data_IF_806078173017
#
_entry.id   IF_806078173017
#
_cell.length_a   1.000
_cell.length_b   1.000
_cell.length_c   1.000
_cell.angle_alpha   90.00
_cell.angle_beta   90.00
_cell.angle_gamma   90.00
#
_symmetry.space_group_name_H-M   'P 1'
#
loop_
_entity.id
_entity.type
_entity.pdbx_description
1 polymer ?
#
# COMPACT_ATOMS: atom_id res chain seq x y z
N UNK A 1 -10.51 -2.65 18.47
CA UNK A 1 -9.66 -3.41 19.08
C UNK A 1 -10.44 -4.54 18.42
N UNK A 2 -10.98 -4.83 18.08
CA UNK A 2 -12.21 -6.26 17.37
C UNK A 2 -11.29 -6.25 16.38
N UNK A 3 -11.34 -5.42 15.39
CA UNK A 3 -10.94 -5.15 13.94
C UNK A 3 -9.45 -5.52 13.73
N UNK A 4 -8.76 -5.03 14.42
CA UNK A 4 -6.70 -5.05 15.07
C UNK A 4 -6.97 -6.66 14.75
N UNK A 5 -7.27 -7.36 15.49
CA UNK A 5 -7.51 -8.60 16.22
C UNK A 5 -8.27 -9.97 14.68
N UNK A 6 -9.12 -9.12 14.37
CA UNK A 6 -10.03 -9.66 13.31
C UNK A 6 -8.92 -9.83 11.50
N UNK A 7 -8.45 -8.71 11.60
CA UNK A 7 -7.47 -8.38 10.60
C UNK A 7 -6.51 -9.47 10.78
N UNK A 8 -5.76 -9.25 12.14
CA UNK A 8 -4.72 -10.47 12.34
C UNK A 8 -4.83 -11.46 11.90
N UNK A 9 -6.35 -12.07 12.60
CA UNK A 9 -6.71 -13.57 12.13
C UNK A 9 -6.93 -13.54 11.03
N UNK A 10 -7.23 -12.93 9.73
CA UNK A 10 -7.03 -13.27 8.25
C UNK A 10 -6.06 -13.02 7.83
N UNK A 11 -5.23 -12.40 8.60
CA UNK A 11 -3.62 -13.02 7.93
C UNK A 11 -3.28 -14.06 8.45
N UNK A 12 -2.98 -14.67 9.72
CA UNK A 12 -3.18 -16.24 9.70
C UNK A 12 -3.78 -17.14 9.31
N UNK A 13 -4.70 -17.02 8.75
CA UNK A 13 -5.08 -17.89 7.91
C UNK A 13 -5.18 -18.02 6.57
N UNK A 14 -4.45 -16.75 6.05
CA UNK A 14 -4.00 -16.41 4.40
C UNK A 14 -2.34 -16.06 4.31
N UNK A 15 -1.68 -16.87 4.82
CA UNK A 15 0.07 -16.72 5.11
C UNK A 15 0.24 -16.52 3.60
N UNK A 16 -0.64 -17.14 2.68
CA UNK A 16 0.24 -17.40 1.11
C UNK A 16 0.16 -15.82 0.38
N UNK A 17 -0.83 -14.79 1.41
CA UNK A 17 -0.81 -12.95 0.53
C UNK A 17 0.60 -12.66 0.98
N UNK A 18 0.93 -13.46 1.54
CA UNK A 18 2.74 -12.41 1.59
C UNK A 18 3.45 -12.73 0.34
N UNK A 19 3.04 -13.86 -0.11
CA UNK A 19 3.96 -14.56 -1.13
C UNK A 19 3.98 -13.18 -2.51
N UNK A 20 2.98 -12.60 -2.73
CA UNK A 20 3.08 -11.74 -3.80
C UNK A 20 4.01 -10.73 -2.96
N UNK A 21 4.09 -9.84 -2.41
CA UNK A 21 5.00 -9.05 -1.49
C UNK A 21 6.11 -9.16 -1.45
N UNK A 22 6.61 -10.27 -1.25
CA UNK A 22 7.96 -11.05 -1.09
C UNK A 22 8.90 -10.86 -2.59
N UNK A 23 7.55 -10.97 -3.38
CA UNK A 23 8.51 -11.18 -4.61
C UNK A 23 8.84 -9.87 -5.24
N UNK A 24 7.54 -8.83 -4.79
CA UNK A 24 7.91 -7.69 -5.57
C UNK A 24 8.69 -6.85 -4.47
N UNK A 25 8.65 -6.92 -3.22
CA UNK A 25 10.34 -7.04 -2.53
C UNK A 25 11.60 -6.79 -2.45
N UNK A 26 11.25 -8.15 -3.23
CA UNK A 26 12.85 -8.66 -4.05
C UNK A 26 13.12 -7.71 -4.93
N UNK A 27 11.88 -7.68 -5.84
CA UNK A 27 12.06 -7.14 -7.46
C UNK A 27 12.90 -5.37 -7.20
N UNK A 28 11.70 -4.73 -6.48
CA UNK A 28 12.11 -3.80 -5.92
C UNK A 28 13.66 -3.46 -5.66
N UNK A 29 14.13 -4.19 -4.54
CA UNK A 29 15.44 -4.27 -4.03
C UNK A 29 16.41 -4.54 -5.28
N UNK A 30 16.26 -5.55 -6.14
CA UNK A 30 17.10 -5.66 -7.22
C UNK A 30 17.25 -4.17 -8.19
N UNK A 31 15.57 -3.94 -8.80
CA UNK A 31 15.75 -3.00 -9.42
C UNK A 31 16.50 -1.53 -8.87
N UNK A 32 16.39 -1.42 -7.52
CA UNK A 32 17.40 -0.21 -7.06
C UNK A 32 18.48 -0.16 -6.82
N UNK A 33 19.01 -1.74 -6.77
CA UNK A 33 20.29 -1.88 -6.41
C UNK A 33 20.63 -1.76 -7.73
N UNK A 34 20.49 -2.01 -8.73
CA UNK A 34 20.98 -2.04 -10.41
C UNK A 34 20.74 -0.25 -10.72
N UNK A 35 20.10 0.29 -10.45
CA UNK A 35 19.81 1.44 -10.51
C UNK A 35 21.28 2.43 -9.70
N UNK A 36 21.26 2.14 -8.44
CA UNK A 36 22.01 2.53 -8.20
C UNK A 36 23.48 2.53 -8.16
N UNK A 37 24.03 1.52 -8.49
CA UNK A 37 25.26 0.99 -8.74
C UNK A 37 25.61 1.43 -10.30
N UNK A 38 25.00 1.26 -11.21
CA UNK A 38 24.90 1.69 -12.87
C UNK A 38 24.71 2.91 -13.08
N UNK A 39 23.85 3.78 -12.74
CA UNK A 39 23.43 5.25 -12.96
C UNK A 39 23.50 6.32 -11.68
N UNK A 40 24.71 7.50 -12.29
CA UNK A 40 25.25 8.60 -11.25
C UNK A 40 23.77 9.13 -10.45
N UNK A 41 24.36 9.79 -9.43
CA UNK A 41 23.45 10.21 -8.46
C UNK A 41 22.74 11.65 -9.23
N UNK A 42 21.87 11.91 -9.90
CA UNK A 42 20.87 12.95 -10.27
C UNK A 42 19.99 12.97 -9.70
N UNK A 43 19.28 14.05 -10.11
CA UNK A 43 17.93 14.65 -9.78
C UNK A 43 16.85 13.67 -10.75
N UNK A 44 17.38 13.56 -11.54
CA UNK A 44 16.84 12.65 -12.32
C UNK A 44 16.32 11.31 -11.94
N UNK A 45 17.29 10.89 -11.47
CA UNK A 45 17.39 8.83 -11.04
C UNK A 45 16.73 9.54 -9.55
N UNK A 46 17.24 10.48 -8.93
CA UNK A 46 16.35 10.01 -7.64
C UNK A 46 14.60 10.04 -8.09
N UNK A 47 14.16 10.91 -8.77
CA UNK A 47 12.89 10.78 -9.07
C UNK A 47 12.67 9.79 -9.60
N UNK A 48 13.05 9.05 -10.35
CA UNK A 48 12.98 7.77 -11.01
C UNK A 48 13.08 6.67 -9.87
N UNK A 49 13.69 6.67 -8.82
CA UNK A 49 13.80 5.73 -8.18
C UNK A 49 12.18 6.04 -7.02
N UNK A 50 12.28 7.06 -6.59
CA UNK A 50 11.46 7.46 -5.58
C UNK A 50 9.61 7.08 -6.21
N UNK A 51 9.28 7.14 -8.00
CA UNK A 51 8.55 7.05 -8.25
C UNK A 51 8.18 5.35 -8.52
N UNK A 52 9.23 4.07 -8.98
CA UNK A 52 9.40 3.05 -9.19
C UNK A 52 8.84 2.68 -7.91
N UNK A 53 9.86 2.92 -6.42
CA UNK A 53 9.60 2.40 -5.42
C UNK A 53 7.92 2.53 -4.82
N UNK A 54 7.33 3.63 -5.65
CA UNK A 54 5.96 3.85 -5.18
C UNK A 54 4.50 2.98 -5.88
N UNK A 55 5.30 2.92 -7.39
CA UNK A 55 4.97 1.32 -7.80
C UNK A 55 4.48 0.63 -7.48
N UNK A 56 6.07 0.30 -6.89
CA UNK A 56 6.07 -1.47 -6.19
C UNK A 56 5.40 -1.67 -4.95
N UNK A 57 5.07 -0.40 -4.51
CA UNK A 57 4.35 -0.69 -3.01
C UNK A 57 3.18 -0.34 -3.52
N UNK A 58 2.47 0.13 -4.79
CA UNK A 58 1.08 0.42 -5.09
C UNK A 58 0.70 -1.44 -5.86
N UNK A 59 1.50 -2.07 -6.20
CA UNK A 59 1.62 -3.24 -7.02
C UNK A 59 1.39 -4.04 -5.81
N UNK A 60 2.18 -4.26 -4.88
CA UNK A 60 2.68 -4.72 -3.78
C UNK A 60 1.02 -5.12 -2.47
N UNK A 61 0.53 -4.02 -2.29
CA UNK A 61 -0.80 -3.69 -2.24
C UNK A 61 -2.14 -4.39 -2.81
N UNK A 62 -2.04 -4.19 -3.99
CA UNK A 62 -3.06 -4.42 -5.39
C UNK A 62 -2.72 -5.90 -5.14
N UNK A 63 -1.92 -6.64 -5.34
CA UNK A 63 -1.77 -8.05 -5.38
C UNK A 63 -2.21 -8.60 -3.74
N UNK A 64 -2.03 -8.06 -2.94
CA UNK A 64 -2.78 -8.44 -1.44
C UNK A 64 -4.12 -8.34 -1.70
N UNK A 65 -4.44 -7.22 -2.02
CA UNK A 65 -6.01 -7.11 -1.94
C UNK A 65 -6.26 -8.30 -2.90
N UNK A 66 -6.31 -8.26 -4.00
CA UNK A 66 -6.63 -9.06 -4.75
C UNK A 66 -7.10 -10.51 -4.51
N UNK A 67 -5.88 -11.15 -3.69
CA UNK A 67 -5.63 -12.05 -3.54
C UNK A 67 -6.52 -12.44 -2.17
N UNK A 68 -6.56 -11.50 -1.36
CA UNK A 68 -7.54 -11.15 -0.24
C UNK A 68 -9.28 -10.91 -0.75
N UNK A 69 -9.52 -10.72 -1.64
CA UNK A 69 -11.04 -10.64 -2.15
C UNK A 69 -11.31 -11.64 -3.05
N UNK A 70 -10.73 -12.51 -3.54
CA UNK A 70 -10.74 -13.45 -4.79
C UNK A 70 -10.46 -14.94 -3.92
N UNK A 71 -8.98 -15.58 -4.34
CA UNK A 71 -8.49 -17.33 -4.07
C UNK A 71 -7.01 -16.51 -3.69
N UNK A 72 -5.91 -16.13 -2.82
CA UNK A 72 -4.63 -16.23 -2.90
C UNK A 72 -4.13 -17.04 -3.59
N UNK A 73 -4.35 -17.06 -4.95
CA UNK A 73 -3.21 -17.66 -6.12
C UNK A 73 -2.19 -16.36 -6.50
N UNK A 74 -1.13 -16.67 -6.91
CA UNK A 74 -0.29 -15.58 -7.63
C UNK A 74 -0.80 -15.26 -9.44
N UNK A 75 -1.59 -16.48 -9.75
CA UNK A 75 -2.36 -16.15 -10.85
C UNK A 75 -3.24 -15.65 -10.83
N UNK A 76 -4.45 -15.59 -10.09
CA UNK A 76 -5.83 -14.92 -10.21
C UNK A 76 -5.70 -13.25 -9.86
N UNK A 77 -4.30 -13.51 -8.52
CA UNK A 77 -3.90 -11.96 -8.36
C UNK A 77 -3.87 -11.38 -9.56
N UNK A 78 -2.96 -11.75 -10.15
CA UNK A 78 -1.96 -10.83 -11.37
C UNK A 78 -2.68 -10.49 -12.19
N UNK A 79 -3.62 -11.51 -12.62
CA UNK A 79 -5.16 -11.15 -13.40
C UNK A 79 -5.65 -10.77 -13.50
N UNK A 80 -5.97 -10.13 -11.92
CA UNK A 80 -7.05 -9.08 -11.55
C UNK A 80 -6.52 -8.19 -11.20
N UNK A 81 -5.29 -7.92 -10.63
CA UNK A 81 -4.29 -6.76 -10.44
C UNK A 81 -4.22 -5.99 -11.90
N UNK A 82 -3.71 -6.82 -12.86
CA UNK A 82 -3.15 -6.32 -14.31
C UNK A 82 -4.76 -5.53 -15.17
N UNK A 83 -6.05 -5.93 -14.99
CA UNK A 83 -7.12 -5.37 -15.21
C UNK A 83 -7.20 -4.08 -14.61
N UNK A 84 -6.69 -3.96 -13.83
CA UNK A 84 -6.53 -2.19 -13.03
C UNK A 84 -5.09 -1.43 -13.01
N UNK A 85 -4.07 -2.14 -14.15
CA UNK A 85 -2.67 -1.43 -14.16
C UNK A 85 -2.66 -0.19 -13.57
N UNK A 86 -3.92 0.48 -15.03
CA UNK A 86 -3.86 2.16 -15.13
C UNK A 86 -3.90 2.96 -13.38
N UNK A 87 -5.06 2.37 -13.09
CA UNK A 87 -5.27 3.02 -11.77
C UNK A 87 -4.01 2.40 -10.56
N UNK A 88 -3.15 1.54 -10.97
CA UNK A 88 -2.33 0.83 -9.89
C UNK A 88 -1.27 1.82 -10.11
N UNK A 89 -0.45 1.97 -10.88
CA UNK A 89 0.27 3.15 -11.80
C UNK A 89 0.30 4.36 -11.30
N UNK A 90 -0.99 4.92 -11.41
CA UNK A 90 -1.29 6.15 -11.45
C UNK A 90 -1.41 6.35 -9.78
N UNK A 91 -1.79 5.70 -8.89
CA UNK A 91 -1.54 5.61 -7.38
C UNK A 91 0.20 5.46 -7.11
N UNK A 92 0.58 4.57 -7.77
CA UNK A 92 1.83 4.42 -7.41
C UNK A 92 2.98 5.74 -7.82
N UNK A 93 2.72 6.21 -8.85
CA UNK A 93 3.42 7.48 -9.13
C UNK A 93 3.14 8.47 -8.33
N UNK A 94 1.88 8.49 -7.76
CA UNK A 94 1.03 9.77 -6.93
C UNK A 94 2.01 9.75 -5.44
N UNK A 95 1.93 8.14 -5.22
CA UNK A 95 2.64 8.01 -4.21
C UNK A 95 4.57 8.18 -3.88
N UNK A 96 5.06 7.76 -5.14
CA UNK A 96 6.62 7.82 -5.69
C UNK A 96 6.76 9.80 -5.54
N UNK A 97 5.80 10.69 -6.12
CA UNK A 97 5.81 11.73 -5.41
C UNK A 97 6.10 12.13 -4.49
N UNK A 98 5.28 11.59 -3.16
CA UNK A 98 4.91 12.18 -2.26
C UNK A 98 6.60 11.77 -1.74
N UNK A 99 6.89 11.02 -1.48
CA UNK A 99 8.58 10.27 -1.53
C UNK A 99 9.46 10.91 -2.06
N UNK A 100 9.51 11.78 -3.07
CA UNK A 100 10.69 12.53 -3.61
C UNK A 100 10.49 14.24 -2.99
N UNK A 101 9.10 14.19 -2.73
CA UNK A 101 8.75 15.55 -2.31
C UNK A 101 9.40 15.41 -0.59
N UNK A 102 8.75 14.40 0.17
CA UNK A 102 9.55 14.62 1.45
C UNK A 102 10.52 13.96 1.50
N UNK A 103 11.37 13.28 0.53
CA UNK A 103 12.88 13.30 1.24
C UNK A 103 13.70 13.83 1.56
N UNK A 104 12.92 15.74 0.97
CA UNK A 104 13.47 16.94 1.38
C UNK A 104 13.70 17.46 2.55
N UNK A 105 12.73 16.74 3.43
CA UNK A 105 12.10 17.07 4.34
C UNK A 105 12.75 16.25 6.07
N UNK A 106 13.19 16.96 6.86
CA UNK A 106 13.78 16.32 8.44
C UNK A 106 12.21 15.46 8.24
N UNK A 107 12.73 14.36 8.85
CA UNK A 107 11.89 12.91 9.53
C UNK A 107 10.49 13.08 8.08
N UNK A 108 11.07 13.56 7.23
CA UNK A 108 10.23 13.14 5.74
C UNK A 108 9.61 11.37 5.88
N UNK A 109 10.16 10.50 6.47
CA UNK A 109 9.63 9.13 6.64
C UNK A 109 8.81 9.22 7.05
N UNK A 110 7.81 9.89 8.09
CA UNK A 110 6.86 10.16 8.98
C UNK A 110 5.54 10.62 7.80
N UNK A 111 5.99 11.32 6.70
CA UNK A 111 5.01 11.98 5.87
C UNK A 111 4.79 10.54 4.61
N UNK A 112 5.80 10.38 4.10
CA UNK A 112 5.97 9.06 3.53
C UNK A 112 4.83 7.98 4.05
N UNK A 113 5.18 7.69 5.34
CA UNK A 113 3.98 6.29 5.70
C UNK A 113 2.85 7.33 5.70
N UNK A 114 2.73 8.32 6.36
CA UNK A 114 0.99 9.07 6.13
C UNK A 114 0.30 8.45 4.75
N UNK A 115 1.36 9.33 3.75
CA UNK A 115 0.88 8.66 1.98
C UNK A 115 0.81 7.46 2.08
N UNK A 116 1.58 6.34 2.46
CA UNK A 116 1.54 4.97 2.06
C UNK A 116 0.10 4.52 3.07
N UNK A 117 0.04 5.54 3.90
CA UNK A 117 -1.73 4.59 5.08
C UNK A 117 -2.70 5.04 4.27
N UNK A 118 -2.79 5.92 3.71
CA UNK A 118 -3.87 6.69 2.97
C UNK A 118 -4.13 5.54 1.37
N UNK A 119 -2.84 5.23 0.87
CA UNK A 119 -2.81 4.53 -0.03
C UNK A 119 -3.41 3.19 0.33
N UNK A 120 -2.74 2.50 1.30
CA UNK A 120 -3.66 1.29 2.12
C UNK A 120 -4.96 1.32 2.14
N UNK A 121 -5.54 2.71 2.73
CA UNK A 121 -7.29 2.28 2.88
C UNK A 121 -7.85 3.01 1.71
N UNK A 122 -6.99 3.45 0.54
CA UNK A 122 -7.71 4.28 -0.79
C UNK A 122 -8.10 2.78 -2.04
N UNK A 123 -7.10 1.72 -1.73
CA UNK A 123 -7.11 0.44 -2.32
C UNK A 123 -8.41 -0.07 -2.00
N UNK A 124 -9.58 -0.09 -1.08
CA UNK A 124 -10.81 -0.62 -1.40
C UNK A 124 -11.70 0.21 -2.41
N UNK A 125 -11.28 1.88 -2.64
CA UNK A 125 -11.83 2.14 -4.07
C UNK A 125 -11.99 1.61 -4.84
N UNK A 126 -10.76 1.42 -5.35
CA UNK A 126 -10.47 0.92 -6.69
C UNK A 126 -10.87 -0.62 -6.83
N UNK A 127 -11.01 -1.09 -6.28
CA UNK A 127 -11.67 -2.96 -6.42
C UNK A 127 -13.35 -2.71 -6.14
N UNK A 128 -13.97 -1.97 -5.17
CA UNK A 128 -15.13 -1.80 -4.73
C UNK A 128 -15.87 -0.75 -4.44
N UNK A 129 -15.66 0.23 -4.95
CA UNK A 129 -16.44 1.40 -5.02
C UNK A 129 -17.74 1.25 -5.80
N UNK A 130 -18.68 1.60 -5.43
CA UNK A 130 -19.89 2.29 -5.62
C UNK A 130 -19.66 4.00 -5.80
N UNK A 131 -18.64 4.49 -4.88
CA UNK A 131 -18.62 5.70 -3.92
C UNK A 131 -17.79 6.49 -4.96
N UNK A 132 -18.71 7.58 -6.00
CA UNK A 132 -18.15 8.30 -6.80
C UNK A 132 -17.28 9.94 -6.31
N UNK A 133 -16.28 10.01 -6.38
CA UNK A 133 -15.68 11.55 -6.40
C UNK A 133 -14.90 12.04 -4.96
N UNK A 134 -14.00 12.73 -4.91
CA UNK A 134 -13.14 13.03 -3.88
C UNK A 134 -14.09 13.33 -2.71
N UNK A 135 -14.89 13.98 -2.65
CA UNK A 135 -16.23 14.77 -1.49
C UNK A 135 -16.76 13.91 -0.82
N UNK A 136 -16.78 12.75 -1.27
CA UNK A 136 -17.60 11.21 -0.92
C UNK A 136 -16.66 10.86 -0.63
N UNK A 137 -15.24 10.47 -0.76
CA UNK A 137 -14.44 9.82 -0.51
C UNK A 137 -13.59 10.52 1.16
N UNK A 138 -13.56 11.67 0.62
CA UNK A 138 -12.98 12.56 2.26
C UNK A 138 -14.33 12.53 3.24
N UNK A 139 -15.73 12.50 2.97
CA UNK A 139 -16.54 12.78 3.90
C UNK A 139 -16.60 10.96 4.68
N UNK A 140 -16.17 10.11 3.72
CA UNK A 140 -15.96 8.46 4.34
C UNK A 140 -14.74 8.44 5.24
N UNK A 141 -13.61 9.02 4.94
CA UNK A 141 -12.54 8.72 5.36
C UNK A 141 -12.78 9.62 6.51
N UNK A 142 -13.40 11.15 6.60
CA UNK A 142 -13.70 11.55 8.51
C UNK A 142 -14.68 11.07 9.22
N UNK A 143 -15.76 10.44 8.73
CA UNK A 143 -16.37 9.19 9.79
C UNK A 143 -15.85 7.92 9.76
N UNK A 144 -15.01 7.38 8.85
CA UNK A 144 -14.38 6.47 9.38
C UNK A 144 -13.19 6.79 10.63
N UNK A 145 -12.66 7.69 10.29
CA UNK A 145 -12.00 8.47 11.27
C UNK A 145 -11.97 8.29 13.01
N UNK A 146 -13.07 8.75 12.82
CA UNK A 146 -14.10 9.41 13.83
C UNK A 146 -15.01 8.26 14.54
N UNK A 147 -15.11 6.99 13.80
CA UNK A 147 -15.90 6.20 14.58
C UNK A 147 -14.21 5.00 15.12
N UNK A 148 -13.01 5.44 14.31
CA UNK A 148 -12.26 4.29 14.78
C UNK A 148 -10.74 4.41 14.63
N UNK A 149 -10.88 5.68 15.05
CA UNK A 149 -9.37 6.44 14.84
C UNK A 149 -8.15 5.25 15.56
N UNK A 150 -8.16 3.97 16.32
CA UNK A 150 -7.18 3.13 16.04
C UNK A 150 -6.59 2.59 15.15
N UNK A 151 -7.48 2.18 14.75
CA UNK A 151 -7.19 0.97 13.53
C UNK A 151 -6.52 1.68 12.49
N UNK A 152 -6.84 3.45 12.07
CA UNK A 152 -5.89 4.25 11.55
C UNK A 152 -4.48 4.74 11.92
N UNK A 153 -4.76 5.06 13.39
CA UNK A 153 -3.02 4.69 13.71
C UNK A 153 -2.57 3.25 13.32
N UNK A 154 -3.33 2.34 13.75
CA UNK A 154 -2.44 0.91 13.43
C UNK A 154 -2.39 0.86 11.91
N UNK A 155 -2.87 1.50 11.07
CA UNK A 155 -2.34 1.45 9.76
C UNK A 155 -1.35 2.29 9.22
N UNK A 156 -1.29 3.40 9.85
CA UNK A 156 -0.57 4.05 9.60
C UNK A 156 1.37 3.69 10.32
N UNK A 157 0.79 2.99 11.43
CA UNK A 157 2.66 2.63 11.98
C UNK A 157 2.53 1.56 11.19
N UNK A 158 1.94 0.85 10.79
CA UNK A 158 1.79 -0.36 9.82
C UNK A 158 2.73 -0.06 8.37
N UNK A 159 2.42 0.98 8.17
CA UNK A 159 3.11 2.08 6.65
C UNK A 159 4.51 2.51 6.88
N UNK A 160 4.71 2.69 8.59
CA UNK A 160 5.72 2.97 9.00
C UNK A 160 6.81 2.21 8.63
N UNK A 161 6.12 1.19 9.29
CA UNK A 161 6.95 -0.35 10.01
C UNK A 161 7.39 -0.91 8.41
N UNK A 162 6.65 -0.56 7.44
CA UNK A 162 6.49 -1.12 6.12
C UNK A 162 7.89 -0.53 5.51
N UNK A 163 8.94 0.75 5.71
CA UNK A 163 9.84 1.00 5.14
C UNK A 163 11.00 0.25 5.35
N UNK A 164 10.83 -0.84 6.18
CA UNK A 164 12.06 -1.87 6.80
C UNK A 164 11.66 -3.58 6.02
N UNK A 165 13.00 -3.42 4.75
CA UNK A 165 12.16 -4.82 3.96
C UNK A 165 12.17 -6.24 4.20
N UNK A 166 12.22 -6.25 5.94
CA UNK A 166 11.82 -7.78 6.42
C UNK A 166 10.28 -7.88 6.75
N UNK A 167 10.12 -6.26 7.72
CA UNK A 167 8.95 -5.86 7.96
C UNK A 167 7.72 -5.78 7.47
N UNK A 168 7.86 -5.08 6.21
CA UNK A 168 6.91 -4.93 5.10
C UNK A 168 6.27 -6.05 4.35
N UNK A 169 6.59 -7.51 4.13
CA UNK A 169 6.51 -8.36 4.12
C UNK A 169 5.24 -8.66 4.79
N UNK A 170 4.94 -8.76 5.83
CA UNK A 170 4.00 -9.30 7.12
C UNK A 170 3.12 -7.32 7.21
N UNK A 171 3.42 -6.31 7.39
CA UNK A 171 2.50 -5.36 7.37
C UNK A 171 1.97 -4.91 6.21
N UNK A 172 2.11 -5.18 4.90
CA UNK A 172 1.73 -4.76 4.22
C UNK A 172 0.61 -5.43 3.82
N UNK A 173 0.97 -6.85 3.77
CA UNK A 173 -0.48 -7.73 3.76
C UNK A 173 -1.76 -7.10 4.93
N UNK A 174 -1.03 -7.26 6.33
CA UNK A 174 -1.85 -6.72 7.05
C UNK A 174 -2.95 -5.54 7.23
N UNK A 175 -2.06 -4.18 6.81
CA UNK A 175 -2.42 -2.81 6.66
C UNK A 175 -3.88 -3.02 5.75
N UNK A 176 -3.33 -3.77 4.64
CA UNK A 176 -3.93 -4.39 3.42
C UNK A 176 -5.98 -4.53 3.78
N UNK A 177 -5.41 -5.62 4.57
CA UNK A 177 -6.34 -5.92 5.06
C UNK A 177 -7.54 -5.58 6.24
N UNK A 178 -6.49 -5.12 7.09
CA UNK A 178 -7.17 -3.75 8.08
C UNK A 178 -8.29 -2.53 7.45
N UNK A 179 -7.47 -1.85 6.68
CA UNK A 179 -7.54 -1.24 5.67
C UNK A 179 -9.17 -1.78 5.01
N UNK A 180 -9.51 -2.76 4.26
CA UNK A 180 -10.40 -3.07 3.77
C UNK A 180 -11.75 -2.96 5.15
N UNK A 181 -11.17 -4.28 6.20
CA UNK A 181 -12.06 -4.15 7.23
C UNK A 181 -12.96 -2.89 7.51
N UNK A 182 -12.24 -1.90 7.73
CA UNK A 182 -12.46 -0.48 8.03
C UNK A 182 -13.39 -0.07 6.96
N UNK A 183 -12.85 -0.15 5.60
CA UNK A 183 -13.69 0.25 4.34
C UNK A 183 -15.08 -0.85 4.33
N UNK A 184 -15.17 -1.63 4.97
CA UNK A 184 -16.81 -2.51 4.86
C UNK A 184 -17.70 -2.13 5.76
N UNK A 185 -17.04 -1.67 7.09
CA UNK A 185 -17.79 -1.47 8.34
C UNK A 185 -18.44 -0.06 8.18
N UNK A 186 -17.77 0.82 7.53
CA UNK A 186 -18.26 2.52 7.56
C UNK A 186 -19.00 2.69 6.40
N UNK A 187 -19.64 1.68 5.49
CA UNK A 187 -20.49 1.65 4.05
C UNK A 187 -21.49 1.21 4.71
#
# INVERSE_FOLDING_TARGET
>A
MQRVEEAFKELANRLTLILPVLIIVILDFMVDLVIEVLIPPTLLTRIGISIINGIAFSFAISMVFSGYMTTPSLYEEWRDTSSRLNCIIELGIILGFFFFIFSYIPFGFLLNSLALAFLLVSFPFVYKSGIRGINQSLQWLTRAISEDALSFIIIYLSALLSFFPVIDILLLPYGTILGYIVYREVI
#
